data_IF_883678731112
#
_entry.id   IF_883678731112
#
_cell.length_a   1.000
_cell.length_b   1.000
_cell.length_c   1.000
_cell.angle_alpha   90.00
_cell.angle_beta   90.00
_cell.angle_gamma   90.00
#
_symmetry.space_group_name_H-M   'P 1'
#
loop_
_entity.id
_entity.type
_entity.pdbx_description
1 polymer ?
#
# COMPACT_ATOMS: atom_id res chain seq x y z
N UNK A 1 -4.01 -61.74 9.03
CA UNK A 1 -4.65 -61.26 9.64
C UNK A 1 -3.98 -60.18 10.41
N UNK A 2 -3.04 -59.81 10.55
CA UNK A 2 -1.74 -59.34 11.61
C UNK A 2 -1.43 -58.30 10.96
N UNK A 3 -0.92 -58.20 9.81
CA UNK A 3 -0.22 -57.14 8.40
C UNK A 3 -0.62 -56.02 8.00
N UNK A 4 -2.06 -56.61 7.75
CA UNK A 4 -3.28 -55.54 7.40
C UNK A 4 -3.55 -54.61 8.51
N UNK A 5 -3.60 -55.03 9.61
CA UNK A 5 -3.69 -54.39 10.83
C UNK A 5 -2.56 -53.19 11.32
N UNK A 6 -1.77 -53.27 10.86
CA UNK A 6 -0.40 -52.58 11.15
C UNK A 6 -0.15 -51.03 9.89
N UNK A 7 -0.77 -51.76 8.85
CA UNK A 7 -0.58 -50.50 7.58
C UNK A 7 -2.00 -49.39 7.87
N UNK A 8 -2.77 -49.96 8.36
CA UNK A 8 -3.67 -49.01 8.82
C UNK A 8 -4.03 -48.24 10.16
N UNK A 9 -3.31 -48.51 11.02
CA UNK A 9 -2.33 -47.80 12.24
C UNK A 9 -1.24 -46.68 11.60
N UNK A 10 -0.79 -47.37 10.77
CA UNK A 10 0.00 -45.80 9.87
C UNK A 10 -0.55 -45.34 9.38
N UNK A 11 -1.39 -45.34 8.50
CA UNK A 11 -2.52 -44.28 7.71
C UNK A 11 -3.17 -43.23 8.73
N UNK A 12 -3.24 -43.65 10.05
CA UNK A 12 -3.91 -42.53 10.96
C UNK A 12 -3.00 -41.65 11.54
N UNK A 13 -1.46 -41.69 12.11
CA UNK A 13 -0.76 -40.92 12.41
C UNK A 13 -0.53 -39.99 11.22
N UNK A 14 -0.45 -40.15 10.10
CA UNK A 14 -0.19 -39.39 8.98
C UNK A 14 -1.33 -38.05 8.71
N UNK A 15 -2.38 -38.46 8.98
CA UNK A 15 -3.70 -37.57 8.46
C UNK A 15 -3.57 -36.04 9.65
N UNK A 16 -2.71 -36.51 11.21
CA UNK A 16 -3.05 -35.85 12.33
C UNK A 16 -2.35 -34.40 12.25
N UNK A 17 -1.12 -34.77 11.26
CA UNK A 17 -0.07 -33.60 10.76
C UNK A 17 -0.74 -32.53 10.08
N UNK A 18 -1.78 -32.72 9.35
CA UNK A 18 -2.49 -31.67 8.19
C UNK A 18 -3.60 -30.69 9.25
N UNK A 19 -4.44 -31.33 10.36
CA UNK A 19 -5.73 -30.99 10.82
C UNK A 19 -4.65 -29.82 11.79
N UNK A 20 -3.72 -29.54 12.36
CA UNK A 20 -2.87 -28.54 13.20
C UNK A 20 -2.25 -27.36 12.36
N UNK A 21 -2.86 -26.89 10.80
CA UNK A 21 -2.64 -26.13 10.38
C UNK A 21 -3.89 -25.18 10.09
N UNK A 22 -5.09 -25.51 10.96
CA UNK A 22 -6.63 -25.41 10.66
C UNK A 22 -6.87 -24.62 11.88
N UNK A 23 -6.36 -24.21 13.30
CA UNK A 23 -6.85 -23.29 13.98
C UNK A 23 -6.68 -21.99 14.26
N UNK A 24 -7.45 -21.23 13.43
CA UNK A 24 -7.76 -19.54 13.97
C UNK A 24 -9.11 -19.32 13.11
N UNK A 25 -9.97 -20.22 13.09
CA UNK A 25 -11.54 -19.84 13.09
C UNK A 25 -12.04 -18.28 14.07
N UNK A 26 -12.22 -17.53 13.30
CA UNK A 26 -13.25 -16.62 13.79
C UNK A 26 -13.32 -16.25 15.26
N UNK A 27 -12.45 -15.16 15.51
CA UNK A 27 -12.70 -13.79 16.40
C UNK A 27 -12.82 -12.81 15.36
N UNK A 28 -14.13 -11.90 15.20
CA UNK A 28 -14.66 -11.42 14.46
C UNK A 28 -14.07 -10.91 13.27
N UNK A 29 -15.17 -11.39 11.96
CA UNK A 29 -15.01 -10.94 10.79
C UNK A 29 -15.68 -9.36 11.34
N UNK A 30 -14.96 -8.38 11.87
CA UNK A 30 -14.92 -6.84 11.26
C UNK A 30 -14.50 -7.27 9.51
N UNK A 31 -15.68 -6.70 8.71
CA UNK A 31 -15.11 -6.91 7.51
C UNK A 31 -14.27 -5.77 7.78
N UNK A 32 -12.61 -5.95 7.57
CA UNK A 32 -11.99 -4.98 7.55
C UNK A 32 -12.00 -4.55 6.57
N UNK A 33 -12.18 -3.22 5.90
CA UNK A 33 -12.64 -2.45 4.70
C UNK A 33 -11.25 -2.89 4.39
N UNK A 34 -11.15 -3.25 2.85
CA UNK A 34 -10.33 -3.23 2.35
C UNK A 34 -8.82 -1.93 2.60
N UNK A 35 -9.25 -0.82 2.79
CA UNK A 35 -8.51 0.31 3.31
C UNK A 35 -7.54 0.02 4.57
N UNK A 36 -8.45 -0.36 5.07
CA UNK A 36 -7.40 -0.48 6.73
C UNK A 36 -6.78 -1.79 6.48
N UNK A 37 -6.98 -2.96 5.74
CA UNK A 37 -6.20 -3.82 5.95
C UNK A 37 -4.87 -3.52 5.24
N UNK A 38 -5.10 -2.37 3.93
CA UNK A 38 -3.97 -2.27 3.40
C UNK A 38 -3.02 -1.40 4.16
N UNK A 39 -3.96 -0.71 4.72
CA UNK A 39 -2.71 0.14 5.64
C UNK A 39 -2.22 -0.70 7.24
N UNK A 40 -3.01 -1.80 7.27
CA UNK A 40 -2.18 -2.37 7.98
C UNK A 40 -1.16 -2.85 7.64
N UNK A 41 -1.06 -3.29 6.58
CA UNK A 41 -0.25 -4.30 5.89
C UNK A 41 1.07 -3.41 5.62
N UNK A 42 0.97 -2.53 4.85
CA UNK A 42 1.85 -1.04 4.66
C UNK A 42 2.85 -0.86 5.80
N UNK A 43 2.13 -0.62 7.12
CA UNK A 43 2.69 -0.27 8.29
C UNK A 43 3.44 -1.41 8.97
N UNK A 44 3.13 -2.83 9.15
CA UNK A 44 3.54 -4.12 8.66
C UNK A 44 4.68 -4.30 8.37
N UNK A 45 4.59 -3.94 6.93
CA UNK A 45 6.12 -4.02 5.65
C UNK A 45 6.91 -3.04 5.73
N UNK A 46 6.39 -1.86 6.29
CA UNK A 46 7.44 -0.39 6.91
C UNK A 46 7.88 -0.92 8.14
N UNK A 47 7.65 -1.49 9.10
CA UNK A 47 8.52 -2.10 10.31
C UNK A 47 9.57 -3.08 9.92
N UNK A 48 9.28 -4.70 9.02
CA UNK A 48 10.15 -5.10 8.54
C UNK A 48 11.09 -4.24 7.73
N UNK A 49 10.91 -3.77 7.17
CA UNK A 49 11.57 -2.55 5.93
C UNK A 49 12.85 -1.91 6.53
N UNK A 50 12.32 -1.16 8.40
CA UNK A 50 13.19 -0.32 9.02
C UNK A 50 14.49 -0.98 9.89
N UNK A 51 13.67 -2.58 9.95
CA UNK A 51 14.53 -3.67 10.33
C UNK A 51 15.66 -4.68 9.48
N UNK A 52 15.25 -4.53 8.72
CA UNK A 52 15.55 -5.17 7.70
C UNK A 52 17.27 -5.07 7.35
N UNK A 53 18.31 -5.86 7.37
CA UNK A 53 19.60 -6.14 7.31
C UNK A 53 19.86 -7.17 6.13
N UNK A 54 20.18 -6.62 5.02
CA UNK A 54 21.07 -7.27 4.13
C UNK A 54 22.32 -7.84 5.04
N UNK A 55 22.87 -8.86 4.39
CA UNK A 55 23.93 -9.46 4.26
C UNK A 55 25.00 -8.89 3.17
N UNK A 56 24.04 -9.02 1.92
CA UNK A 56 24.88 -8.43 0.72
C UNK A 56 24.30 -7.41 0.33
N UNK A 57 24.70 -6.20 -0.77
CA UNK A 57 24.38 -5.36 -1.63
C UNK A 57 23.40 -6.45 -2.92
N UNK A 58 23.63 -7.41 -3.42
CA UNK A 58 22.50 -7.90 -4.15
C UNK A 58 21.02 -8.46 -3.33
N UNK A 59 21.42 -8.86 -2.44
CA UNK A 59 19.81 -9.00 -1.10
C UNK A 59 19.47 -8.21 -1.02
N UNK A 60 19.99 -6.40 -0.45
CA UNK A 60 18.92 -5.33 -0.66
C UNK A 60 18.74 -4.96 -1.94
N UNK A 61 19.23 -5.24 -2.92
CA UNK A 61 18.98 -4.36 -4.08
C UNK A 61 17.44 -5.61 -4.44
N UNK A 62 17.96 -7.01 -4.34
CA UNK A 62 16.90 -7.97 -4.86
C UNK A 62 15.38 -7.39 -3.73
N UNK A 63 15.17 -7.42 -2.77
CA UNK A 63 14.62 -6.81 -1.58
C UNK A 63 13.84 -5.44 -1.93
N UNK A 64 14.23 -4.70 -2.39
CA UNK A 64 13.80 -3.78 -2.89
C UNK A 64 13.21 -3.69 -4.47
N UNK A 65 13.47 -4.65 -5.10
CA UNK A 65 12.85 -5.02 -6.30
C UNK A 65 11.72 -5.68 -6.03
N UNK A 66 11.62 -6.49 -5.44
CA UNK A 66 10.37 -7.27 -4.61
C UNK A 66 9.04 -6.02 -4.45
N UNK A 67 9.78 -5.80 -3.32
CA UNK A 67 8.78 -4.60 -3.07
C UNK A 67 8.42 -3.61 -3.81
N UNK A 68 9.11 -2.64 -5.03
CA UNK A 68 8.25 -2.09 -5.99
C UNK A 68 7.65 -3.03 -6.74
N UNK A 69 7.44 -4.59 -7.25
CA UNK A 69 6.81 -4.90 -7.93
C UNK A 69 5.79 -5.54 -7.25
N UNK A 70 5.93 -5.46 -6.12
CA UNK A 70 4.21 -5.73 -5.17
C UNK A 70 3.42 -4.65 -5.26
N UNK A 71 4.30 -3.23 -4.70
CA UNK A 71 3.19 -1.92 -4.95
C UNK A 71 3.05 -1.87 -6.46
N UNK A 72 3.70 -2.08 -7.54
CA UNK A 72 3.38 -2.08 -9.16
C UNK A 72 2.09 -3.01 -9.52
N UNK A 73 2.17 -4.23 -8.76
CA UNK A 73 1.08 -5.17 -8.95
C UNK A 73 -0.37 -4.87 -8.64
N UNK A 74 -0.09 -4.04 -6.77
CA UNK A 74 -1.27 -3.70 -6.42
C UNK A 74 -1.90 -2.76 -7.18
N UNK A 75 -0.66 -1.47 -7.70
CA UNK A 75 -1.54 -0.16 -7.89
C UNK A 75 -2.20 -0.65 -9.46
N UNK A 76 -2.03 -1.51 -10.30
CA UNK A 76 -2.45 -2.00 -10.98
C UNK A 76 -4.11 -2.59 -10.95
N UNK A 77 -4.05 -3.60 -9.86
CA UNK A 77 -5.20 -4.22 -9.47
C UNK A 77 -6.25 -3.17 -8.97
N UNK A 78 -5.32 -2.66 -7.94
CA UNK A 78 -6.45 -1.65 -7.12
C UNK A 78 -6.04 -0.43 -6.29
N UNK A 79 -6.06 0.49 -7.38
CA UNK A 79 -5.64 1.99 -7.07
C UNK A 79 -6.22 2.27 -5.74
N UNK A 80 -7.25 2.31 -4.97
CA UNK A 80 -7.85 2.61 -3.83
C UNK A 80 -7.24 1.91 -2.68
N UNK A 81 -6.95 0.77 -3.25
CA UNK A 81 -6.11 -0.28 -2.08
C UNK A 81 -4.29 -0.01 -2.05
N UNK A 82 -3.90 0.67 -3.14
CA UNK A 82 -2.31 0.87 -3.13
C UNK A 82 -2.36 2.14 -2.33
N UNK A 83 -3.26 3.26 -2.31
CA UNK A 83 -3.33 4.58 -2.01
C UNK A 83 -3.49 4.27 -0.63
N UNK A 84 -4.56 3.86 0.13
CA UNK A 84 -4.35 2.88 1.74
C UNK A 84 -2.66 2.78 1.24
N UNK A 85 -2.54 1.71 1.00
CA UNK A 85 -0.76 1.40 1.43
C UNK A 85 -0.11 2.63 1.35
N UNK A 86 0.15 3.11 0.44
CA UNK A 86 0.90 4.36 0.65
C UNK A 86 0.80 4.97 1.94
N UNK A 87 -0.67 5.30 1.83
CA UNK A 87 -0.62 6.24 3.24
C UNK A 87 -0.53 5.36 4.49
N UNK A 88 -0.06 4.06 4.74
CA UNK A 88 0.21 3.10 6.10
C UNK A 88 1.15 3.28 5.30
N UNK A 89 2.71 3.42 4.74
CA UNK A 89 3.61 3.23 4.74
C UNK A 89 4.38 4.84 4.92
N UNK A 90 3.76 5.97 4.24
CA UNK A 90 3.97 7.02 4.54
C UNK A 90 4.36 7.22 6.03
N UNK A 91 3.16 7.13 6.55
CA UNK A 91 3.03 7.48 8.27
C UNK A 91 3.46 6.65 8.96
N UNK A 92 3.91 5.44 8.98
CA UNK A 92 4.90 4.59 9.04
C UNK A 92 6.42 5.00 9.06
N UNK A 93 6.76 5.63 7.83
CA UNK A 93 8.21 6.33 7.70
C UNK A 93 8.16 7.34 8.18
N UNK A 94 7.08 8.33 8.21
CA UNK A 94 7.72 9.54 8.60
C UNK A 94 7.45 9.70 10.67
N UNK A 95 6.64 8.71 10.87
CA UNK A 95 6.95 8.70 12.43
C UNK A 95 8.30 7.42 12.73
N UNK A 96 8.72 6.72 12.15
CA UNK A 96 10.20 6.18 12.25
C UNK A 96 11.46 7.76 11.98
N UNK A 97 11.05 8.36 10.97
CA UNK A 97 11.83 9.31 10.82
C UNK A 97 11.83 11.03 11.97
N UNK A 98 10.68 10.79 12.61
CA UNK A 98 10.93 12.08 13.57
C UNK A 98 11.43 10.66 15.12
N UNK A 99 11.86 9.60 15.48
CA UNK A 99 11.94 8.88 16.26
C UNK A 99 13.49 8.03 16.38
N UNK A 100 13.97 8.25 14.51
CA UNK A 100 14.99 7.62 14.33
C UNK A 100 16.50 8.67 14.86
N UNK A 101 17.03 8.49 16.12
CA UNK A 101 18.27 9.14 16.20
C UNK A 101 19.25 8.46 15.97
N UNK A 102 20.59 9.35 16.12
CA UNK A 102 21.84 8.50 16.25
C UNK A 102 22.45 6.90 15.87
N UNK A 103 21.54 6.49 16.69
CA UNK A 103 21.18 4.43 16.99
C UNK A 103 20.74 3.90 15.91
N UNK A 104 19.96 4.57 15.05
CA UNK A 104 19.38 3.90 13.91
C UNK A 104 20.91 3.89 12.84
N UNK A 105 21.40 2.19 12.72
CA UNK A 105 21.75 2.08 11.47
C UNK A 105 21.02 1.42 10.20
N UNK A 106 21.01 2.58 9.41
CA UNK A 106 20.19 1.79 7.92
C UNK A 106 21.35 2.49 7.02
N UNK A 107 21.56 1.40 5.98
CA UNK A 107 21.89 1.29 4.67
C UNK A 107 21.68 2.79 4.02
N UNK A 108 23.00 3.23 3.04
CA UNK A 108 22.24 4.28 2.13
C UNK A 108 21.44 3.82 1.07
N UNK A 109 20.88 2.91 0.89
CA UNK A 109 19.99 1.95 -0.09
C UNK A 109 18.52 2.08 0.61
N UNK A 110 18.33 1.69 1.83
CA UNK A 110 17.53 2.33 2.83
C UNK A 110 17.15 3.83 2.46
N UNK A 111 18.00 4.68 2.99
CA UNK A 111 17.44 6.17 2.80
C UNK A 111 16.99 6.63 1.93
N UNK A 112 17.95 6.24 0.37
CA UNK A 112 17.46 6.37 -1.05
C UNK A 112 15.66 5.68 -1.29
N UNK A 113 15.14 4.51 -0.45
CA UNK A 113 13.73 3.95 -0.56
C UNK A 113 12.83 4.66 0.51
N UNK A 114 13.55 5.09 1.71
CA UNK A 114 12.70 5.76 2.70
C UNK A 114 12.18 7.14 2.11
N UNK A 115 13.47 7.52 1.68
CA UNK A 115 12.69 9.25 0.78
C UNK A 115 12.15 9.73 0.41
N UNK A 116 11.31 8.21 -0.58
CA UNK A 116 10.34 8.22 -1.59
C UNK A 116 8.85 7.98 -0.75
N UNK A 117 8.92 7.57 0.32
CA UNK A 117 7.57 7.30 0.82
C UNK A 117 7.07 8.51 2.04
N UNK A 118 8.25 9.14 2.32
CA UNK A 118 7.54 10.93 3.15
C UNK A 118 7.92 11.51 2.53
N UNK A 119 8.44 11.76 1.77
CA UNK A 119 9.32 13.06 0.91
C UNK A 119 8.30 13.06 -0.38
N UNK A 120 8.11 12.36 -0.95
CA UNK A 120 7.99 12.18 -2.70
C UNK A 120 6.80 11.96 -3.07
N UNK A 121 5.84 10.89 -2.05
CA UNK A 121 3.91 11.01 -1.83
C UNK A 121 3.21 12.02 -1.90
N UNK A 122 3.46 12.85 -1.13
CA UNK A 122 2.74 14.03 -1.08
C UNK A 122 2.62 14.97 -2.25
N UNK A 123 3.66 15.11 -3.34
CA UNK A 123 3.55 15.87 -4.17
C UNK A 123 2.82 15.00 -5.57
N UNK A 124 2.42 13.71 -4.94
CA UNK A 124 1.95 13.02 -5.74
C UNK A 124 1.09 12.69 -5.83
N UNK A 125 0.33 13.02 -5.21
CA UNK A 125 -1.14 12.25 -5.14
C UNK A 125 -2.09 13.39 -4.04
N UNK A 126 -1.47 13.70 -3.22
CA UNK A 126 -2.03 15.21 -2.53
C UNK A 126 -2.58 16.50 -3.17
N UNK A 127 -1.29 16.15 -4.70
CA UNK A 127 -1.91 17.40 -4.90
C UNK A 127 -2.48 17.76 -6.36
N UNK A 128 -3.34 16.52 -6.23
CA UNK A 128 -4.02 16.13 -7.75
C UNK A 128 -5.72 16.36 -6.94
N UNK A 129 -6.08 17.51 -6.38
CA UNK A 129 -7.51 18.01 -6.77
C UNK A 129 -7.59 19.28 -6.53
N UNK A 130 -7.78 20.64 -7.27
CA UNK A 130 -8.52 21.17 -7.12
C UNK A 130 -9.77 20.80 -8.37
N UNK A 131 -10.89 20.12 -8.19
CA UNK A 131 -12.27 19.99 -9.26
C UNK A 131 -12.55 21.71 -9.54
N UNK A 132 -11.84 22.61 -10.57
CA UNK A 132 -12.28 23.67 -10.97
C UNK A 132 -13.61 23.14 -11.71
N UNK A 133 -14.64 23.26 -11.78
CA UNK A 133 -15.83 23.72 -11.89
C UNK A 133 -15.79 24.69 -12.44
N UNK A 134 -15.40 25.57 -13.09
CA UNK A 134 -15.48 26.80 -13.92
C UNK A 134 -16.80 26.91 -15.13
N UNK A 135 -17.85 26.98 -14.28
CA UNK A 135 -18.88 26.94 -15.25
C UNK A 135 -18.92 28.18 -15.66
N UNK A 136 -18.73 28.60 -17.12
CA UNK A 136 -18.80 30.06 -17.59
C UNK A 136 -19.78 29.95 -18.03
N UNK A 137 -20.63 30.93 -17.63
CA UNK A 137 -22.35 31.68 -18.29
C UNK A 137 -21.86 32.43 -19.04
N UNK A 138 -21.77 32.63 -20.58
CA UNK A 138 -21.71 33.74 -20.95
C UNK A 138 -22.97 34.22 -21.69
N UNK A 139 -23.72 35.80 -20.90
CA UNK A 139 -24.83 36.32 -21.22
C UNK A 139 -24.29 37.04 -22.21
N UNK A 140 -24.53 36.96 -23.76
CA UNK A 140 -24.12 38.22 -24.60
C UNK A 140 -25.99 38.87 -25.20
N UNK A 141 -25.85 40.16 -24.46
CA UNK A 141 -26.42 41.17 -24.84
C UNK A 141 -26.70 41.99 -25.75
N UNK A 142 -27.35 42.01 -26.59
CA UNK A 142 -27.09 42.42 -28.16
C UNK A 142 -28.16 43.91 -28.19
N UNK A 143 -27.32 44.76 -28.23
CA UNK A 143 -28.59 45.94 -27.95
C UNK A 143 -28.65 46.50 -29.40
N UNK A 144 -30.33 46.81 -29.48
CA UNK A 144 -30.27 47.40 -30.81
C UNK A 144 -29.91 48.53 -31.25
N UNK A 145 -29.63 48.89 -32.69
CA UNK A 145 -28.78 49.95 -33.28
C UNK A 145 -30.65 50.37 -33.85
N UNK A 146 -30.82 51.69 -33.51
CA UNK A 146 -31.72 52.68 -33.94
C UNK A 146 -30.73 53.76 -34.88
N UNK A 147 -30.91 53.74 -35.83
CA UNK A 147 -30.29 55.04 -36.52
C UNK A 147 -31.42 56.06 -36.98
N UNK A 148 -31.48 56.91 -36.54
CA UNK A 148 -32.44 58.12 -36.67
C UNK A 148 -31.87 58.86 -38.62
N UNK A 149 -32.81 58.34 -39.28
CA UNK A 149 -32.09 59.51 -40.58
C UNK A 149 -32.73 60.79 -40.46
N UNK A 150 -31.68 62.27 -41.10
CA UNK A 150 -32.22 62.88 -40.72
C UNK A 150 -32.41 63.77 -42.13
N UNK A 151 -33.27 64.04 -43.10
CA UNK A 151 -33.88 64.24 -43.96
C UNK A 151 -32.76 65.40 -44.62
#
# INVERSE_FOLDING_TARGET
MKSIKALVMFFIVIVSSIVNAQETKTTSEAKIDSQSYYEQRAIEDAKYEQQFAAKTKAEEDAFWEEQKAYEKELKQRDRKSYKAYMKGKRDAYASHYEHCDAHCHHSPHYYHHASFYYYRYDNYYYHRYPQRSTVTTSVNVRTPRVSLGLF
#
